data_IF_708889345712
#
_entry.id   IF_708889345712
#
_cell.length_a   1.000
_cell.length_b   1.000
_cell.length_c   1.000
_cell.angle_alpha   90.00
_cell.angle_beta   90.00
_cell.angle_gamma   90.00
#
_symmetry.space_group_name_H-M   'P 1'
#
loop_
_entity.id
_entity.type
_entity.pdbx_description
1 polymer ?
#
# COMPACT_ATOMS: atom_id res chain seq x y z
N UNK A 1 -64.93 14.95 -17.06
CA UNK A 1 -64.05 14.17 -17.41
C UNK A 1 -62.36 14.59 -17.70
N UNK A 2 -61.85 14.08 -17.18
CA UNK A 2 -60.08 13.98 -17.27
C UNK A 2 -59.40 12.46 -16.64
N UNK A 3 -59.79 11.89 -17.84
CA UNK A 3 -59.25 9.91 -17.32
C UNK A 3 -57.55 10.21 -17.75
N UNK A 4 -56.83 10.91 -16.21
CA UNK A 4 -55.27 11.15 -16.15
C UNK A 4 -54.99 9.61 -16.58
N UNK A 5 -55.02 8.96 -16.93
CA UNK A 5 -54.85 7.23 -16.99
C UNK A 5 -53.04 6.93 -17.78
N UNK A 6 -52.39 7.28 -16.85
CA UNK A 6 -50.63 6.89 -17.10
C UNK A 6 -50.70 5.66 -18.12
N UNK A 7 -50.51 6.06 -19.66
CA UNK A 7 -49.64 4.94 -20.64
C UNK A 7 -48.53 4.81 -20.15
N UNK A 8 -49.03 3.13 -19.17
CA UNK A 8 -47.67 2.50 -19.11
C UNK A 8 -47.28 3.19 -17.79
N UNK A 9 -46.08 2.38 -17.13
CA UNK A 9 -45.52 2.48 -15.84
C UNK A 9 -45.19 3.76 -16.09
N UNK A 10 -45.13 4.48 -15.04
CA UNK A 10 -44.28 5.91 -14.30
C UNK A 10 -42.66 5.46 -14.12
N UNK A 11 -41.68 6.51 -14.42
CA UNK A 11 -40.39 6.64 -14.30
C UNK A 11 -40.57 5.56 -13.19
N UNK A 12 -39.38 4.23 -12.67
CA UNK A 12 -39.23 3.74 -11.56
C UNK A 12 -39.97 2.74 -11.05
N UNK A 13 -41.29 2.56 -12.23
CA UNK A 13 -42.13 1.23 -12.12
C UNK A 13 -41.36 -0.04 -11.92
N UNK A 14 -39.84 -0.29 -12.97
CA UNK A 14 -38.92 -1.25 -13.13
C UNK A 14 -38.10 -1.10 -12.21
N UNK A 15 -37.93 -2.27 -11.69
CA UNK A 15 -36.70 -2.47 -10.85
C UNK A 15 -35.91 -2.92 -11.69
N UNK A 16 -35.07 -2.43 -12.27
CA UNK A 16 -33.71 -2.85 -13.24
C UNK A 16 -32.51 -3.47 -12.37
N UNK A 17 -32.30 -4.46 -12.49
CA UNK A 17 -30.71 -5.13 -11.71
C UNK A 17 -29.65 -4.06 -12.33
N UNK A 18 -28.91 -3.72 -11.40
CA UNK A 18 -27.64 -2.82 -11.20
C UNK A 18 -26.54 -3.08 -12.07
N UNK A 19 -26.46 -2.00 -12.92
CA UNK A 19 -25.64 -2.30 -14.07
C UNK A 19 -23.70 -2.50 -13.74
N UNK A 20 -23.65 -1.67 -12.73
CA UNK A 20 -22.39 -2.05 -11.62
C UNK A 20 -22.37 -2.43 -10.93
N UNK A 21 -21.23 -2.25 -10.51
CA UNK A 21 -20.65 -3.14 -9.25
C UNK A 21 -20.59 -4.83 -9.17
N UNK A 22 -20.34 -5.38 -8.53
CA UNK A 22 -20.59 -7.05 -8.47
C UNK A 22 -21.66 -7.85 -7.66
N UNK A 23 -22.22 -7.42 -7.03
CA UNK A 23 -23.07 -7.46 -6.31
C UNK A 23 -24.28 -7.32 -6.98
N UNK A 24 -25.37 -8.11 -7.12
CA UNK A 24 -26.87 -8.03 -8.04
C UNK A 24 -26.69 -6.96 -9.53
N UNK A 25 -25.69 -7.71 -10.47
CA UNK A 25 -25.49 -6.82 -11.46
C UNK A 25 -26.79 -7.82 -12.37
N UNK A 26 -26.82 -6.97 -13.25
CA UNK A 26 -27.26 -7.85 -14.94
C UNK A 26 -26.50 -9.06 -15.30
N UNK A 27 -27.02 -9.85 -15.29
CA UNK A 27 -26.34 -11.45 -15.65
C UNK A 27 -26.50 -11.65 -17.82
N UNK A 28 -27.29 -10.39 -18.14
CA UNK A 28 -27.38 -10.08 -19.68
C UNK A 28 -26.29 -9.60 -20.09
N UNK A 29 -25.50 -8.59 -19.32
CA UNK A 29 -24.75 -8.06 -19.75
C UNK A 29 -23.34 -8.40 -19.82
N UNK A 30 -22.72 -8.34 -20.55
CA UNK A 30 -21.16 -8.52 -20.99
C UNK A 30 -20.22 -8.12 -20.06
N UNK A 31 -19.71 -8.69 -19.97
CA UNK A 31 -18.07 -7.95 -18.51
C UNK A 31 -17.25 -8.29 -19.07
N UNK A 32 -16.10 -7.75 -19.23
CA UNK A 32 -14.61 -8.04 -19.51
C UNK A 32 -14.08 -8.77 -18.25
N UNK A 33 -13.17 -9.40 -18.01
CA UNK A 33 -12.14 -10.10 -16.82
C UNK A 33 -11.72 -8.76 -15.89
N UNK A 34 -12.20 -8.99 -14.62
CA UNK A 34 -11.97 -8.32 -13.64
C UNK A 34 -10.73 -8.62 -12.43
N UNK A 35 -9.48 -8.21 -12.81
CA UNK A 35 -8.36 -8.34 -11.99
C UNK A 35 -8.58 -7.45 -10.57
N UNK A 36 -7.89 -8.00 -9.52
CA UNK A 36 -7.58 -7.58 -8.06
C UNK A 36 -6.54 -8.25 -7.40
N UNK A 37 -5.48 -7.60 -6.51
CA UNK A 37 -4.82 -7.80 -5.50
C UNK A 37 -5.73 -8.71 -4.52
N UNK A 38 -5.06 -10.12 -4.42
CA UNK A 38 -5.03 -11.05 -3.63
C UNK A 38 -5.54 -10.16 -1.70
N UNK A 39 -6.50 -10.84 -1.01
CA UNK A 39 -6.28 -10.11 0.15
C UNK A 39 -5.30 -10.77 0.93
N UNK A 40 -4.45 -11.38 0.52
CA UNK A 40 -2.94 -12.18 1.42
C UNK A 40 -2.17 -10.68 1.66
N UNK A 41 -1.82 -10.15 3.04
CA UNK A 41 -1.07 -10.38 3.35
C UNK A 41 0.22 -9.64 3.44
N UNK A 42 0.38 -8.79 2.84
CA UNK A 42 2.13 -8.89 2.41
C UNK A 42 3.00 -8.45 3.39
N UNK A 43 4.59 -8.73 3.03
CA UNK A 43 5.48 -8.59 4.16
C UNK A 43 6.09 -6.78 4.83
N UNK A 44 5.57 -6.51 3.49
CA UNK A 44 5.64 -4.63 3.72
C UNK A 44 5.19 -3.55 4.92
N UNK A 45 3.91 -5.09 5.62
CA UNK A 45 3.65 -4.03 6.96
C UNK A 45 3.60 -4.78 7.68
N UNK A 46 5.12 -6.30 7.52
CA UNK A 46 5.77 -6.69 8.88
C UNK A 46 6.96 -5.66 8.89
N UNK A 47 7.49 -5.42 9.85
CA UNK A 47 8.83 -5.18 10.63
C UNK A 47 9.69 -6.69 9.93
N UNK A 48 9.86 -6.72 9.09
CA UNK A 48 11.01 -7.58 8.82
C UNK A 48 12.02 -7.03 10.25
N UNK A 49 12.56 -8.87 10.60
CA UNK A 49 13.43 -8.72 11.49
C UNK A 49 14.55 -8.70 10.38
N UNK A 50 15.14 -6.99 10.80
CA UNK A 50 16.32 -6.88 9.55
C UNK A 50 17.60 -7.77 10.72
N UNK A 51 18.05 -8.66 10.02
CA UNK A 51 18.57 -10.25 9.76
C UNK A 51 20.41 -9.36 9.84
N UNK A 52 20.38 -8.22 10.80
CA UNK A 52 21.37 -7.11 10.73
C UNK A 52 21.54 -6.52 11.37
N UNK A 53 22.94 -5.94 12.37
CA UNK A 53 22.16 -4.66 12.79
C UNK A 53 21.96 -3.19 12.34
N UNK A 54 20.84 -2.89 12.93
CA UNK A 54 20.31 -1.43 12.34
C UNK A 54 21.67 -0.58 11.92
N UNK A 55 20.89 0.44 10.74
CA UNK A 55 21.86 1.84 10.76
C UNK A 55 22.06 2.46 11.63
N UNK A 56 23.33 3.12 12.30
CA UNK A 56 24.61 3.40 12.96
C UNK A 56 24.61 2.24 14.08
N UNK A 57 24.20 1.03 14.06
CA UNK A 57 24.41 -0.04 15.17
C UNK A 57 26.05 -0.42 15.05
N UNK A 58 26.70 -0.55 13.94
CA UNK A 58 28.33 -0.66 14.38
C UNK A 58 28.85 0.65 14.99
N UNK A 59 29.91 0.00 15.69
CA UNK A 59 30.71 0.90 16.31
C UNK A 59 31.97 0.69 15.89
N UNK A 60 32.73 1.25 14.70
CA UNK A 60 34.02 1.11 14.08
C UNK A 60 35.38 1.24 14.84
N UNK A 61 35.05 1.46 16.76
CA UNK A 61 35.96 1.78 17.05
C UNK A 61 37.41 2.92 17.24
N UNK A 62 38.19 2.62 17.46
CA UNK A 62 39.25 4.11 16.70
C UNK A 62 39.58 3.52 14.87
N UNK A 63 38.70 3.16 14.34
CA UNK A 63 39.05 3.32 13.06
C UNK A 63 37.94 3.91 12.21
N UNK A 64 38.82 5.17 11.42
CA UNK A 64 38.08 6.19 10.22
C UNK A 64 37.54 5.07 8.97
N UNK A 65 36.88 5.78 7.95
CA UNK A 65 37.11 5.49 6.42
C UNK A 65 38.58 5.38 6.31
N UNK A 66 39.37 6.35 6.65
CA UNK A 66 40.79 6.19 6.02
C UNK A 66 41.70 5.59 7.06
N UNK A 67 42.09 4.61 7.86
CA UNK A 67 42.07 3.86 8.54
C UNK A 67 42.35 4.53 9.91
N UNK A 68 42.82 4.07 11.05
CA UNK A 68 42.70 4.42 12.38
C UNK A 68 43.90 5.48 12.26
N UNK A 69 42.98 6.56 13.17
CA UNK A 69 43.51 7.64 13.57
C UNK A 69 44.84 8.14 14.21
N UNK A 70 46.17 8.83 13.24
CA UNK A 70 47.45 8.89 14.21
C UNK A 70 46.93 9.39 15.20
N UNK A 71 46.98 8.34 16.62
CA UNK A 71 47.72 8.99 18.06
C UNK A 71 48.40 10.25 17.65
N UNK A 72 48.43 11.54 18.16
CA UNK A 72 49.08 12.36 18.39
C UNK A 72 50.48 12.22 18.42
N UNK A 73 50.76 12.62 17.22
CA UNK A 73 52.34 12.45 16.42
C UNK A 73 53.50 13.44 17.02
N UNK A 74 52.45 13.99 18.03
CA UNK A 74 53.08 15.69 18.80
C UNK A 74 53.42 14.90 20.32
N UNK A 75 54.49 14.89 20.71
CA UNK A 75 54.86 15.01 21.91
C UNK A 75 54.64 16.39 22.41
N UNK A 76 53.43 16.81 23.08
CA UNK A 76 53.38 17.66 23.98
C UNK A 76 54.15 17.62 25.16
N UNK A 77 55.78 18.06 25.53
CA UNK A 77 56.68 18.51 26.28
C UNK A 77 55.75 18.47 27.64
N UNK A 78 55.48 17.05 28.75
CA UNK A 78 55.23 17.31 29.87
C UNK A 78 56.00 17.55 30.53
N UNK A 79 56.04 18.53 31.47
CA UNK A 79 57.03 19.54 32.89
C UNK A 79 57.65 18.24 33.80
#
# INVERSE_FOLDING_TARGET
>A
MSSNRSIGPGPGAYNLPSTFGYQNCDKRMQRSPQFSFGTSSRSCNSPRKVDGPGPAAYHPGKVTRFGRPSAEQYSLYRR
#
